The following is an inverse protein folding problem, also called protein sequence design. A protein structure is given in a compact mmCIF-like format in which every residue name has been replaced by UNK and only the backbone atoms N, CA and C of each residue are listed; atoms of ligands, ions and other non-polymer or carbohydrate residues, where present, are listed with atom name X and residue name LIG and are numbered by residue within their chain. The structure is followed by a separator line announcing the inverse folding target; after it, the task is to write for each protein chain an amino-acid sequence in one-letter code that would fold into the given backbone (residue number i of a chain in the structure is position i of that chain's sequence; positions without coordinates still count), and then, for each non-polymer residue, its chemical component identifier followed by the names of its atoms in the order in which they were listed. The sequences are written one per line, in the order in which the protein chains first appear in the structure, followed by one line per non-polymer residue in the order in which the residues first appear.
data_IF_081187887766
#
_entry.id   IF_081187887766
#
_cell.length_a   1.000
_cell.length_b   1.000
_cell.length_c   1.000
_cell.angle_alpha   90.00
_cell.angle_beta   90.00
_cell.angle_gamma   90.00
#
_symmetry.space_group_name_H-M   'P 1'
#
loop_
_entity.id
_entity.type
_entity.pdbx_description
1 polymer ?
#
# COMPACT_ATOMS: atom_id res chain seq x y z
N UNK A 1 13.01 -13.80 -11.28
CA UNK A 1 12.64 -14.31 -10.31
C UNK A 1 14.00 -13.61 -8.79
N UNK A 2 13.20 -13.30 -7.76
CA UNK A 2 14.67 -13.12 -6.62
C UNK A 2 14.03 -13.65 -5.18
N UNK A 3 15.08 -14.04 -4.21
CA UNK A 3 14.37 -14.34 -3.49
C UNK A 3 14.65 -13.16 -2.23
N UNK A 4 13.46 -13.08 -1.52
CA UNK A 4 13.80 -12.00 -0.65
C UNK A 4 13.34 -12.43 1.02
N UNK A 5 14.34 -12.36 1.83
CA UNK A 5 13.91 -12.42 3.29
C UNK A 5 13.46 -10.91 3.65
N UNK A 6 12.50 -11.10 4.83
CA UNK A 6 11.46 -9.99 5.10
C UNK A 6 11.36 -9.77 6.59
N UNK A 7 11.59 -8.86 7.67
CA UNK A 7 11.36 -9.02 8.56
C UNK A 7 10.98 -7.25 8.59
N UNK A 8 9.15 -7.38 9.41
CA UNK A 8 8.15 -6.19 9.52
C UNK A 8 8.17 -6.04 10.69
N UNK A 9 8.36 -5.19 11.62
CA UNK A 9 7.78 -4.76 12.62
C UNK A 9 6.90 -3.34 13.30
N UNK A 10 6.06 -3.72 14.24
CA UNK A 10 5.32 -2.54 14.27
C UNK A 10 5.23 -2.67 15.84
N UNK A 11 5.67 -1.20 16.45
CA UNK A 11 5.07 -1.05 17.69
C UNK A 11 4.15 0.25 18.25
N UNK A 12 3.51 0.15 18.91
CA UNK A 12 2.74 1.03 19.70
C UNK A 12 2.97 1.08 21.03
N UNK A 13 3.10 2.48 21.54
CA UNK A 13 3.31 2.56 22.68
C UNK A 13 1.93 3.56 23.67
N UNK A 14 1.27 3.30 23.99
CA UNK A 14 0.61 3.90 24.95
C UNK A 14 0.69 4.69 26.20
N UNK A 15 0.75 5.93 26.54
CA UNK A 15 1.13 6.86 27.10
C UNK A 15 0.66 6.81 28.50
N UNK A 16 -0.55 5.64 28.99
CA UNK A 16 -1.39 5.37 30.05
C UNK A 16 -2.01 3.99 29.67
N UNK A 17 -2.42 3.22 30.69
CA UNK A 17 -2.61 1.54 30.27
C UNK A 17 -3.57 1.63 29.81
N UNK A 18 -4.02 0.65 28.32
CA UNK A 18 -5.08 0.71 28.00
C UNK A 18 -5.55 -0.75 28.15
N UNK A 19 -7.38 -0.92 28.10
CA UNK A 19 -7.70 -2.20 28.15
C UNK A 19 -8.74 -2.66 26.86
N UNK A 20 -9.01 -3.92 27.38
CA UNK A 20 -9.93 -4.68 25.90
C UNK A 20 -9.52 -3.88 24.55
N UNK A 21 -8.49 -4.37 24.17
CA UNK A 21 -7.97 -4.20 22.93
C UNK A 21 -8.54 -4.90 21.87
N UNK A 22 -9.32 -4.75 20.81
CA UNK A 22 -9.58 -5.26 19.97
C UNK A 22 -8.92 -4.99 18.73
N UNK A 23 -8.25 -5.49 17.99
CA UNK A 23 -7.46 -5.17 16.76
C UNK A 23 -7.11 -6.13 15.35
N UNK A 24 -7.13 -5.81 14.28
CA UNK A 24 -6.84 -6.62 12.92
C UNK A 24 -5.95 -6.03 12.50
N UNK A 25 -4.62 -7.21 12.23
CA UNK A 25 -3.67 -6.69 10.90
C UNK A 25 -3.84 -7.18 9.79
N UNK A 26 -3.48 -6.72 8.51
CA UNK A 26 -3.06 -6.95 7.61
C UNK A 26 -1.43 -6.78 6.96
N UNK A 27 -0.83 -7.18 8.13
CA UNK A 27 0.43 -7.45 8.09
C UNK A 27 1.55 -8.29 7.64
N UNK A 28 0.72 -9.41 7.21
CA UNK A 28 1.33 -11.26 6.41
C UNK A 28 0.83 -10.62 4.90
N UNK A 29 2.66 -10.86 4.13
CA UNK A 29 2.54 -10.96 2.89
C UNK A 29 1.70 -12.12 2.08
N UNK A 30 0.74 -11.94 1.22
CA UNK A 30 0.12 -13.35 0.82
C UNK A 30 0.73 -14.23 -0.07
N UNK A 31 0.95 -15.45 -0.87
CA UNK A 31 1.16 -15.61 -1.90
C UNK A 31 0.27 -15.61 -3.11
N UNK A 32 0.57 -15.20 -4.09
CA UNK A 32 -0.24 -13.78 -5.20
C UNK A 32 0.10 -14.11 -6.68
N UNK A 33 -0.18 -13.96 -7.33
CA UNK A 33 0.20 -13.75 -9.04
C UNK A 33 1.59 -13.46 -9.48
N UNK A 34 2.32 -12.87 -8.32
CA UNK A 34 3.80 -12.19 -8.82
C UNK A 34 4.71 -12.76 -7.63
N UNK A 35 4.16 -13.08 -6.50
CA UNK A 35 5.11 -13.70 -5.61
C UNK A 35 4.51 -15.05 -4.79
N UNK A 36 5.33 -15.57 -4.35
CA UNK A 36 5.17 -16.92 -3.30
C UNK A 36 5.80 -16.47 -2.13
N UNK A 37 4.77 -16.46 -1.14
CA UNK A 37 5.46 -16.53 0.31
C UNK A 37 5.43 -17.89 1.21
N UNK A 38 6.58 -18.34 1.91
CA UNK A 38 6.97 -19.32 2.43
C UNK A 38 7.55 -18.74 4.02
N UNK A 39 7.62 -19.72 4.92
CA UNK A 39 8.20 -19.78 6.03
C UNK A 39 7.59 -18.03 6.98
N UNK A 40 6.10 -18.21 6.74
CA UNK A 40 6.05 -16.92 7.54
C UNK A 40 5.83 -17.12 8.65
N UNK A 41 6.49 -16.37 9.83
CA UNK A 41 6.16 -16.21 11.58
C UNK A 41 6.23 -15.16 12.15
N UNK A 42 4.90 -14.81 13.01
CA UNK A 42 4.47 -14.07 13.29
C UNK A 42 4.20 -14.24 14.96
N UNK A 43 4.68 -13.19 15.34
CA UNK A 43 4.82 -12.82 16.59
C UNK A 43 3.97 -11.55 16.79
N UNK A 44 3.20 -11.61 18.16
CA UNK A 44 2.26 -10.65 18.98
C UNK A 44 2.75 -10.51 20.76
N UNK A 45 2.59 -9.22 21.05
CA UNK A 45 2.73 -8.65 22.41
C UNK A 45 2.19 -7.53 23.12
N UNK A 46 1.11 -8.18 23.64
CA UNK A 46 0.81 -8.99 24.59
C UNK A 46 0.57 -10.53 23.67
N UNK A 47 0.93 -11.73 24.17
CA UNK A 47 0.85 -13.02 23.90
C UNK A 47 -1.05 -13.04 23.57
N UNK A 48 -1.24 -13.16 22.30
CA UNK A 48 -2.89 -13.74 22.43
C UNK A 48 -3.41 -14.35 21.55
N UNK A 49 -4.57 -15.58 21.37
CA UNK A 49 -4.59 -15.97 20.41
C UNK A 49 -5.28 -15.06 18.78
N UNK A 50 -4.93 -15.76 17.72
CA UNK A 50 -5.21 -15.05 16.24
C UNK A 50 -6.11 -15.43 15.92
N UNK A 51 -7.17 -15.36 15.24
CA UNK A 51 -7.89 -15.75 14.32
C UNK A 51 -7.40 -15.22 13.35
N UNK A 52 -7.24 -16.30 12.25
CA UNK A 52 -6.92 -16.13 10.40
C UNK A 52 -7.94 -15.78 9.84
N UNK A 53 -8.27 -14.85 9.06
CA UNK A 53 -8.98 -14.88 7.88
C UNK A 53 -8.50 -14.79 6.33
N UNK A 54 -9.60 -14.43 5.30
CA UNK A 54 -9.13 -13.93 4.54
C UNK A 54 -10.14 -12.38 3.90
N UNK A 55 -9.75 -11.52 3.31
CA UNK A 55 -10.69 -10.66 3.09
C UNK A 55 -11.15 -10.97 1.72
N UNK A 56 -11.82 -9.87 1.47
CA UNK A 56 -12.72 -9.51 0.24
C UNK A 56 -11.50 -9.15 -1.37
N UNK A 57 -10.44 -8.80 -0.64
CA UNK A 57 -9.75 -8.11 -1.37
C UNK A 57 -8.26 -9.41 -1.31
N UNK A 58 -9.14 -10.20 -1.13
CA UNK A 58 -7.78 -11.54 -1.22
C UNK A 58 -6.36 -11.45 -0.19
N UNK A 59 -6.67 -10.67 1.50
CA UNK A 59 -5.45 -10.12 1.96
C UNK A 59 -6.09 -11.15 3.21
N UNK A 60 -4.52 -11.44 4.21
CA UNK A 60 -4.63 -12.00 5.34
C UNK A 60 -4.78 -11.35 6.29
N UNK A 61 -6.18 -11.56 7.18
CA UNK A 61 -6.61 -10.54 8.18
C UNK A 61 -6.17 -11.57 9.78
N UNK A 62 -5.84 -10.83 10.21
CA UNK A 62 -5.67 -11.47 11.53
C UNK A 62 -6.17 -10.39 12.73
N UNK A 63 -7.16 -11.25 13.23
CA UNK A 63 -7.58 -10.54 14.33
C UNK A 63 -7.55 -10.93 16.13
N UNK A 64 -7.03 -10.34 16.65
CA UNK A 64 -7.26 -10.16 18.80
C UNK A 64 -7.85 -9.59 19.50
N UNK A 65 -7.76 -9.83 20.42
CA UNK A 65 -8.42 -9.35 21.59
C UNK A 65 -7.31 -9.22 23.29
N UNK A 66 -7.27 -8.28 23.44
CA UNK A 66 -6.37 -8.47 24.73
C UNK A 66 -6.85 -8.03 25.86
N UNK A 67 -7.80 -8.02 26.87
CA UNK A 67 -8.42 -7.35 27.83
C UNK A 67 -7.90 -7.10 28.73
N UNK A 68 -6.85 -7.71 28.95
CA UNK A 68 -5.83 -6.72 30.27
C UNK A 68 -5.09 -5.53 30.07
N UNK A 69 -4.60 -5.12 31.10
CA UNK A 69 -4.21 -3.40 30.62
C UNK A 69 -2.86 -3.87 30.48
N UNK A 70 -2.64 -3.07 29.09
CA UNK A 70 -0.98 -3.04 28.65
C UNK A 70 -0.85 -1.78 28.66
N UNK A 71 0.73 -1.23 28.38
CA UNK A 71 0.92 0.03 27.99
C UNK A 71 1.40 -0.18 26.30
N UNK A 72 2.36 -1.76 25.94
CA UNK A 72 2.78 -1.74 24.45
C UNK A 72 1.63 -2.69 23.83
N UNK A 73 1.89 -2.79 22.58
CA UNK A 73 1.55 -3.37 21.63
C UNK A 73 1.99 -3.39 20.53
N UNK A 74 2.90 -4.81 20.15
CA UNK A 74 3.49 -5.05 19.33
C UNK A 74 3.49 -5.86 18.18
N UNK A 75 3.79 -6.06 17.25
CA UNK A 75 4.13 -7.64 15.88
C UNK A 75 5.08 -7.28 15.29
N UNK A 76 5.63 -8.67 14.87
CA UNK A 76 6.61 -8.58 13.61
C UNK A 76 6.24 -9.93 13.21
N UNK A 77 6.68 -10.04 11.85
CA UNK A 77 6.26 -10.55 10.89
C UNK A 77 7.70 -10.70 9.98
N UNK A 78 8.20 -12.15 9.83
CA UNK A 78 9.23 -12.41 9.00
C UNK A 78 9.15 -13.68 8.48
N UNK A 79 9.55 -13.53 7.27
CA UNK A 79 9.23 -14.94 6.37
C UNK A 79 10.54 -14.46 4.77
N UNK A 80 10.31 -15.15 3.74
CA UNK A 80 10.66 -15.47 2.46
C UNK A 80 10.01 -15.36 1.79
N UNK A 81 10.05 -14.25 0.68
CA UNK A 81 9.11 -13.91 -0.82
C UNK A 81 9.79 -14.47 -1.72
N UNK A 82 9.39 -15.10 -2.91
CA UNK A 82 9.80 -15.23 -3.92
C UNK A 82 9.08 -14.47 -5.30
N UNK A 83 9.89 -13.31 -5.82
CA UNK A 83 9.11 -12.36 -6.34
C UNK A 83 9.36 -12.43 -8.40
N UNK A 84 8.60 -12.46 -8.68
CA UNK A 84 8.70 -12.59 -10.18
C UNK A 84 7.24 -11.68 -10.98
N UNK A 85 8.40 -10.93 -11.57
CA UNK A 85 7.92 -9.58 -12.51
C UNK A 85 7.77 -10.26 -13.86
N UNK A 86 8.61 -10.87 -14.18
CA UNK A 86 8.46 -10.88 -15.41
C UNK A 86 7.77 -12.48 -16.29
N UNK A 87 6.93 -12.80 -15.10
CA UNK A 87 6.29 -14.17 -14.73
C UNK A 87 4.93 -14.19 -13.94
N UNK A 88 4.39 -12.81 -14.16
CA UNK A 88 3.07 -12.29 -13.33
C UNK A 88 1.99 -13.33 -14.10
N UNK A 89 1.69 -13.92 -13.22
CA UNK A 89 0.17 -14.77 -13.79
C UNK A 89 -0.83 -13.75 -13.67
N UNK A 90 -2.12 -14.13 -14.64
CA UNK A 90 -3.72 -13.56 -14.60
C UNK A 90 -4.10 -13.55 -13.25
N UNK A 91 -4.74 -12.60 -13.25
CA UNK A 91 -6.23 -12.54 -12.54
C UNK A 91 -6.95 -11.88 -13.12
N UNK A 92 -8.40 -12.26 -12.33
CA UNK A 92 -9.63 -12.01 -12.98
C UNK A 92 -9.91 -10.59 -12.55
N UNK A 93 -10.51 -9.76 -13.85
CA UNK A 93 -10.93 -8.17 -13.78
C UNK A 93 -11.58 -7.84 -12.72
N UNK A 94 -11.93 -7.02 -11.39
CA UNK A 94 -12.59 -6.30 -11.08
C UNK A 94 -12.61 -4.93 -11.14
N UNK A 95 -13.96 -5.13 -11.38
CA UNK A 95 -14.42 -3.27 -11.78
C UNK A 95 -14.53 -2.39 -11.08
N UNK A 96 -14.32 -3.01 -9.89
CA UNK A 96 -14.37 -1.91 -8.62
C UNK A 96 -13.14 -1.10 -8.75
N UNK A 97 -11.99 -1.24 -9.10
CA UNK A 97 -10.76 -0.92 -9.18
C UNK A 97 -10.76 0.71 -10.13
N UNK A 98 -11.86 0.52 -11.46
CA UNK A 98 -12.04 1.97 -11.70
C UNK A 98 -13.07 3.24 -11.05
N UNK A 99 -13.65 2.72 -10.56
CA UNK A 99 -14.39 4.02 -9.29
C UNK A 99 -13.47 4.37 -8.21
N UNK A 100 -13.65 5.95 -7.87
CA UNK A 100 -12.94 6.31 -7.28
C UNK A 100 -13.00 6.37 -5.66
N UNK A 101 -12.73 6.26 -4.67
CA UNK A 101 -12.41 6.20 -3.00
C UNK A 101 -12.46 7.38 -1.75
N UNK A 102 -13.20 7.34 -1.28
CA UNK A 102 -13.57 8.61 -0.80
C UNK A 102 -11.83 9.49 -0.52
N UNK A 103 -10.74 8.76 -0.30
CA UNK A 103 -9.36 9.77 -0.34
C UNK A 103 -8.71 9.55 -1.98
N UNK A 104 -9.47 9.35 -3.32
CA UNK A 104 -9.45 9.96 -4.21
C UNK A 104 -10.20 10.15 -4.84
N UNK A 105 -11.49 10.94 -4.44
CA UNK A 105 -12.01 11.82 -4.90
C UNK A 105 -11.47 13.23 -5.93
N UNK A 106 -11.29 13.12 -7.14
CA UNK A 106 -11.10 14.27 -7.49
C UNK A 106 -11.76 16.09 -6.73
N UNK A 107 -11.15 16.81 -6.64
CA UNK A 107 -11.31 18.36 -6.54
C UNK A 107 -10.11 19.09 -7.60
N UNK A 108 -10.08 20.27 -7.67
CA UNK A 108 -9.93 21.11 -8.84
C UNK A 108 -8.09 20.80 -8.78
N UNK A 109 -7.45 20.79 -8.18
CA UNK A 109 -6.06 20.74 -8.71
C UNK A 109 -5.85 19.08 -9.30
N UNK A 110 -6.82 18.17 -8.75
CA UNK A 110 -6.85 16.78 -9.34
C UNK A 110 -7.43 16.78 -11.00
N UNK A 111 -8.28 17.61 -11.15
CA UNK A 111 -9.26 17.75 -12.37
C UNK A 111 -7.85 18.45 -12.82
N UNK A 112 -7.56 19.47 -12.81
CA UNK A 112 -6.11 20.25 -13.40
C UNK A 112 -5.30 19.81 -14.09
N UNK A 113 -4.71 18.26 -13.45
CA UNK A 113 -3.97 17.40 -13.30
C UNK A 113 -4.10 16.54 -14.52
N UNK A 114 -5.45 16.23 -14.20
CA UNK A 114 -6.46 15.34 -15.26
C UNK A 114 -6.38 15.64 -16.55
N UNK A 115 -6.48 16.98 -16.56
CA UNK A 115 -6.31 17.81 -18.35
C UNK A 115 -5.26 17.70 -18.92
N UNK A 116 -4.29 17.76 -18.22
CA UNK A 116 -2.68 17.57 -18.67
C UNK A 116 -2.34 16.26 -18.86
N UNK A 117 -2.80 15.46 -17.92
CA UNK A 117 -2.43 14.00 -18.44
C UNK A 117 -3.09 13.48 -19.60
N UNK A 118 -4.49 14.12 -19.89
CA UNK A 118 -4.81 13.46 -21.18
C UNK A 118 -4.54 14.64 -22.43
N UNK A 119 -3.77 15.61 -22.18
CA UNK A 119 -3.18 15.99 -23.33
C UNK A 119 -1.78 15.34 -23.77
N UNK A 120 -1.19 14.82 -22.98
CA UNK A 120 0.02 13.87 -23.11
C UNK A 120 -0.35 12.43 -23.71
N UNK A 121 -1.14 12.21 -23.01
CA UNK A 121 -2.37 10.74 -23.88
C UNK A 121 -2.10 10.75 -25.08
N UNK A 122 -2.88 12.12 -24.91
CA UNK A 122 -3.55 12.18 -26.46
C UNK A 122 -1.86 12.14 -27.69
N UNK A 123 -1.06 12.43 -27.57
CA UNK A 123 0.29 12.69 -27.63
C UNK A 123 0.83 11.37 -28.05
N UNK A 124 0.76 10.30 -27.58
CA UNK A 124 1.28 8.97 -27.27
C UNK A 124 0.86 8.39 -28.96
N UNK A 125 1.68 7.15 -29.64
CA UNK A 125 1.08 6.27 -30.54
C UNK A 125 -0.09 5.82 -30.50
N UNK A 126 -0.80 5.93 -31.40
CA UNK A 126 -2.23 5.10 -31.70
C UNK A 126 -2.33 3.58 -31.32
N UNK A 127 -1.17 2.72 -31.43
CA UNK A 127 -1.11 1.63 -30.37
C UNK A 127 -0.57 1.76 -28.97
N UNK A 128 -0.30 2.63 -28.44
CA UNK A 128 -0.14 3.32 -26.45
C UNK A 128 -0.59 2.30 -25.86
N UNK A 129 -0.45 1.08 -25.07
CA UNK A 129 -1.08 0.73 -24.51
C UNK A 129 -1.28 0.99 -22.44
N UNK A 130 -2.04 0.49 -21.99
CA UNK A 130 -2.39 1.55 -20.58
C UNK A 130 -1.37 1.74 -19.70
N UNK A 131 -0.51 0.58 -20.34
CA UNK A 131 0.84 0.74 -19.25
C UNK A 131 1.53 2.15 -19.78
N UNK A 132 1.56 2.44 -21.04
CA UNK A 132 1.74 3.39 -21.79
C UNK A 132 1.39 5.26 -21.30
N UNK A 133 0.09 4.97 -20.86
CA UNK A 133 -0.95 6.18 -20.74
C UNK A 133 -0.58 6.30 -19.02
N UNK A 134 -0.35 5.22 -17.99
CA UNK A 134 -0.18 5.12 -16.59
C UNK A 134 1.28 5.55 -16.45
N UNK A 135 2.42 5.79 -17.52
CA UNK A 135 3.55 6.20 -17.57
C UNK A 135 3.84 7.44 -17.64
N UNK A 136 2.76 8.07 -18.38
CA UNK A 136 2.43 9.54 -18.09
C UNK A 136 1.91 10.32 -17.26
N UNK A 137 0.63 9.59 -16.63
CA UNK A 137 0.00 9.77 -15.45
C UNK A 137 1.31 10.56 -14.13
N UNK A 138 2.14 8.65 -14.15
CA UNK A 138 3.10 8.67 -13.10
C UNK A 138 4.17 9.63 -13.11
N UNK A 139 4.79 10.17 -14.06
CA UNK A 139 5.50 10.78 -14.41
C UNK A 139 4.89 12.29 -14.13
N UNK A 140 3.67 12.73 -14.38
CA UNK A 140 3.09 14.09 -13.72
C UNK A 140 3.15 14.62 -12.53
N UNK A 141 2.52 12.78 -12.03
CA UNK A 141 2.60 13.09 -10.70
C UNK A 141 3.86 12.87 -9.66
N UNK A 142 4.82 12.57 -9.67
CA UNK A 142 6.38 12.37 -9.55
C UNK A 142 6.76 13.78 -9.69
N UNK A 143 6.18 14.81 -10.64
CA UNK A 143 7.18 16.59 -10.76
C UNK A 143 6.43 17.27 -9.80
N UNK A 144 5.11 17.05 -10.01
CA UNK A 144 3.94 17.95 -8.99
C UNK A 144 4.17 17.89 -7.27
N UNK A 145 5.30 16.80 -7.09
CA UNK A 145 4.99 16.50 -5.51
C UNK A 145 6.86 16.63 -4.77
N UNK A 146 6.92 17.25 -3.81
CA UNK A 146 8.21 17.02 -3.07
C UNK A 146 7.68 16.07 -2.10
N UNK A 147 8.48 15.00 -1.78
CA UNK A 147 8.49 13.60 -0.59
C UNK A 147 9.19 14.31 0.58
N UNK A 148 7.91 14.34 1.11
CA UNK A 148 7.89 14.98 2.59
C UNK A 148 7.42 14.28 3.77
N UNK A 149 8.23 13.61 4.42
CA UNK A 149 7.67 12.69 5.72
C UNK A 149 6.89 14.39 6.53
N UNK A 150 5.75 13.38 7.27
CA UNK A 150 5.09 13.94 8.54
C UNK A 150 4.32 15.15 7.50
N UNK A 151 3.84 15.37 6.51
CA UNK A 151 3.37 16.29 5.78
C UNK A 151 1.91 16.23 5.99
N UNK A 152 1.41 14.98 5.71
CA UNK A 152 0.15 14.12 5.45
C UNK A 152 -0.38 13.59 6.57
N UNK A 153 -1.43 13.13 6.73
CA UNK A 153 -1.71 12.03 7.94
C UNK A 153 -3.12 10.85 7.03
N UNK A 154 -3.24 9.66 7.22
CA UNK A 154 -3.77 8.59 6.66
C UNK A 154 -4.95 8.81 6.43
N UNK A 155 -5.79 10.20 6.64
CA UNK A 155 -7.29 11.10 6.32
C UNK A 155 -6.63 11.98 5.42
N UNK A 156 -5.68 12.06 4.82
CA UNK A 156 -5.46 13.14 3.64
C UNK A 156 -5.17 12.65 2.18
N UNK A 157 -6.77 13.58 1.18
CA UNK A 157 -7.05 12.81 0.56
C UNK A 157 -6.15 13.27 -1.03
N UNK A 158 -6.33 12.52 -2.00
CA UNK A 158 -5.54 12.96 -3.05
C UNK A 158 -5.23 14.42 -3.28
N UNK A 159 -6.92 15.14 -3.33
CA UNK A 159 -6.76 16.65 -3.32
C UNK A 159 -5.98 17.56 -3.06
N UNK A 160 -6.07 17.09 -1.41
CA UNK A 160 -5.51 17.66 -0.48
C UNK A 160 -3.92 17.72 -0.19
N UNK A 161 -3.30 16.65 -0.26
CA UNK A 161 -1.83 16.31 -0.92
C UNK A 161 -1.30 16.96 -2.15
N UNK A 162 -2.68 16.74 -3.50
CA UNK A 162 -1.78 17.57 -4.41
C UNK A 162 -1.87 19.25 -4.47
N UNK A 163 -2.37 19.58 -3.66
CA UNK A 163 -2.96 20.59 -3.24
C UNK A 163 -1.94 21.23 -2.81
N UNK A 164 -1.08 20.99 -1.86
CA UNK A 164 0.33 21.50 -0.61
C UNK A 164 1.51 20.74 -1.21
N UNK A 165 1.26 19.99 -2.66
CA UNK A 165 2.42 19.27 -3.49
C UNK A 165 3.34 18.63 -2.65
N UNK A 166 3.35 18.43 -1.59
CA UNK A 166 4.23 17.51 -0.67
C UNK A 166 3.70 16.30 0.06
N UNK A 167 3.94 15.35 -0.06
CA UNK A 167 3.22 13.61 0.39
C UNK A 167 4.66 12.83 0.79
N UNK A 168 3.90 11.77 1.00
CA UNK A 168 4.82 10.59 1.35
C UNK A 168 4.14 9.47 0.13
N UNK A 169 4.78 8.17 0.40
CA UNK A 169 4.52 7.41 -0.87
C UNK A 169 2.78 6.70 -1.07
N UNK A 170 2.04 7.54 -0.08
CA UNK A 170 0.55 6.91 -0.16
C UNK A 170 0.21 8.14 -0.88
N UNK A 171 0.26 9.24 -0.64
CA UNK A 171 -0.12 10.53 -1.07
C UNK A 171 -0.07 10.39 -2.76
N UNK A 172 1.32 10.17 -3.26
CA UNK A 172 1.73 10.09 -4.79
C UNK A 172 0.59 8.75 -5.27
N UNK A 173 0.46 7.50 -4.35
CA UNK A 173 -0.24 6.68 -5.01
C UNK A 173 -2.14 7.19 -4.86
N UNK A 174 -2.29 7.73 -3.95
CA UNK A 174 -3.61 8.13 -4.35
C UNK A 174 -3.99 9.32 -5.33
N UNK A 175 -2.88 10.44 -5.47
CA UNK A 175 -3.22 11.34 -6.51
C UNK A 175 -3.00 10.11 -7.97
N UNK A 176 -2.27 9.73 -8.01
CA UNK A 176 -1.80 8.73 -9.51
C UNK A 176 -3.29 7.83 -9.31
N UNK A 177 -3.68 7.28 -8.46
CA UNK A 177 -5.08 6.54 -8.51
C UNK A 177 -6.13 7.38 -9.52
N UNK A 178 -6.51 8.58 -8.68
CA UNK A 178 -6.90 9.11 -8.95
C UNK A 178 -7.32 10.14 -10.81
N UNK A 179 -6.01 9.97 -11.08
CA UNK A 179 -5.79 10.55 -12.17
C UNK A 179 -6.06 9.56 -13.70
N UNK A 180 -5.73 8.33 -13.33
CA UNK A 180 -5.70 7.14 -13.44
C UNK A 180 -7.06 6.52 -14.16
N UNK A 181 -8.02 6.54 -13.01
CA UNK A 181 -9.25 6.24 -12.92
C UNK A 181 -10.38 7.06 -13.90
N UNK A 182 -9.72 8.61 -13.59
CA UNK A 182 -10.51 9.17 -14.72
C UNK A 182 -9.81 8.89 -16.15
N UNK A 183 -8.88 8.72 -16.46
CA UNK A 183 -8.19 8.75 -17.79
C UNK A 183 -8.85 7.14 -18.15
N UNK A 184 -9.63 6.49 -17.72
CA UNK A 184 -10.04 5.15 -17.99
C UNK A 184 -9.25 4.27 -17.97
N UNK A 185 -8.43 3.82 -17.26
CA UNK A 185 -7.43 3.41 -17.03
C UNK A 185 -8.27 2.26 -15.15
N UNK A 186 -7.40 0.70 -15.14
CA UNK A 186 -8.56 0.39 -14.05
C UNK A 186 -7.47 0.57 -12.79
N UNK A 187 -7.15 0.69 -11.86
CA UNK A 187 -5.75 0.91 -11.13
C UNK A 187 -6.10 0.83 -9.77
N UNK A 188 -5.46 -0.21 -9.37
CA UNK A 188 -5.41 -0.30 -7.63
C UNK A 188 -4.33 -0.19 -7.04
N UNK A 189 -4.41 0.09 -5.32
CA UNK A 189 -3.79 0.58 -4.63
C UNK A 189 -2.96 -0.37 -3.63
N UNK A 190 -1.85 -0.57 -3.85
CA UNK A 190 -0.86 -1.40 -2.65
C UNK A 190 -0.30 -1.02 -2.15
N UNK A 191 -0.28 -1.79 -0.80
CA UNK A 191 0.69 -1.51 0.40
C UNK A 191 1.81 -2.74 0.74
N UNK A 192 3.21 -2.42 0.70
CA UNK A 192 4.44 -3.54 0.97
C UNK A 192 5.71 -3.33 1.21
N UNK A 193 6.58 -3.92 0.89
CA UNK A 193 8.09 -3.46 1.48
C UNK A 193 8.26 -3.37 -0.03
N UNK A 194 9.49 -2.89 0.57
CA UNK A 194 10.55 -2.07 -0.85
C UNK A 194 12.04 -2.60 -0.25
N UNK A 195 12.77 -3.49 -0.95
CA UNK A 195 14.05 -3.63 -0.89
C UNK A 195 14.58 -2.84 -0.26
N UNK A 196 15.84 -2.92 1.08
CA UNK A 196 16.71 -2.27 1.92
C UNK A 196 15.56 -2.04 3.19
N UNK A 197 16.07 -1.16 4.38
CA UNK A 197 15.71 -1.20 5.58
C UNK A 197 14.83 0.31 4.95
N UNK A 198 13.93 0.70 6.25
CA UNK A 198 12.54 1.51 6.51
C UNK A 198 11.41 1.26 6.63
N UNK A 199 10.52 1.56 6.29
CA UNK A 199 8.85 1.71 6.36
C UNK A 199 8.44 0.88 5.26
N UNK A 200 7.21 0.75 5.69
CA UNK A 200 6.11 0.19 4.55
C UNK A 200 5.87 1.37 3.25
N UNK A 201 5.88 0.39 1.95
CA UNK A 201 5.98 1.15 0.99
C UNK A 201 4.76 1.45 0.35
N UNK A 202 4.16 2.53 -0.41
CA UNK A 202 3.33 2.13 -1.42
C UNK A 202 2.98 2.34 -3.03
N UNK A 203 2.33 1.70 -3.98
CA UNK A 203 2.42 2.07 -5.17
C UNK A 203 1.09 1.66 -5.92
N UNK A 204 1.21 1.72 -7.06
CA UNK A 204 -0.35 1.33 -7.77
C UNK A 204 0.28 0.18 -9.08
N UNK A 205 -1.09 -0.40 -8.98
CA UNK A 205 -1.38 -1.25 -10.48
C UNK A 205 -1.80 -1.05 -11.11
N UNK A 206 -1.85 -1.28 -12.43
CA UNK A 206 -2.60 -1.07 -13.32
C UNK A 206 -2.75 -2.27 -14.17
N UNK A 207 -4.23 -2.37 -14.62
CA UNK A 207 -5.00 -3.81 -15.04
C UNK A 207 -4.66 -3.40 -16.67
N UNK A 208 -3.64 -4.48 -17.01
CA UNK A 208 -3.45 -4.51 -18.29
C UNK A 208 -3.25 -5.95 -18.92
N UNK A 209 -3.96 -6.68 -19.67
CA UNK A 209 -3.97 -8.08 -20.12
C UNK A 209 -3.91 -9.17 -19.45
N UNK A 210 -5.11 -8.66 -18.44
CA UNK A 210 -5.31 -10.00 -17.88
C UNK A 210 -4.34 -9.91 -16.62
N UNK A 211 -3.16 -9.06 -16.88
CA UNK A 211 -2.48 -8.72 -15.13
C UNK A 211 -2.30 -7.94 -14.30
N UNK A 212 -1.85 -7.48 -13.28
CA UNK A 212 -1.08 -6.49 -12.37
C UNK A 212 -0.15 -5.58 -12.38
N UNK A 213 0.28 -4.53 -13.61
CA UNK A 213 1.67 -4.21 -13.81
C UNK A 213 1.90 -2.76 -13.23
N UNK A 214 2.87 -3.25 -11.99
CA UNK A 214 2.77 -2.28 -10.72
C UNK A 214 3.81 -1.00 -11.70
N UNK A 215 3.70 0.39 -11.01
CA UNK A 215 4.47 1.48 -11.08
C UNK A 215 4.30 2.32 -9.82
N UNK A 216 5.34 2.57 -9.60
CA UNK A 216 5.95 3.47 -8.12
C UNK A 216 6.10 4.42 -8.61
N UNK A 217 5.24 5.86 -8.37
CA UNK A 217 4.84 7.18 -8.50
C UNK A 217 6.02 7.75 -7.20
N UNK A 218 6.29 7.36 -6.42
CA UNK A 218 7.48 7.76 -5.51
C UNK A 218 8.80 8.36 -6.30
N UNK A 219 9.07 6.75 -6.92
CA UNK A 219 10.62 6.42 -7.79
C UNK A 219 10.35 7.13 -9.02
N UNK A 220 8.96 7.41 -9.76
CA UNK A 220 8.93 7.27 -11.14
C UNK A 220 9.77 6.49 -11.76
N UNK A 221 9.13 4.71 -11.16
CA UNK A 221 9.67 3.82 -12.11
C UNK A 221 8.70 2.70 -12.04
N UNK A 222 8.88 1.36 -12.98
CA UNK A 222 8.60 0.07 -12.91
C UNK A 222 8.82 -0.65 -11.62
N UNK A 223 7.79 -1.26 -10.97
CA UNK A 223 7.45 -2.06 -9.68
C UNK A 223 8.69 -3.51 -10.36
N UNK A 224 9.32 -3.98 -9.42
CA UNK A 224 10.50 -4.82 -9.95
C UNK A 224 10.54 -5.98 -8.94
N UNK A 225 11.38 -6.73 -9.25
CA UNK A 225 11.45 -7.97 -8.26
C UNK A 225 11.65 -7.94 -6.68
N UNK A 226 11.91 -6.45 -6.04
CA UNK A 226 12.79 -5.67 -4.93
C UNK A 226 11.09 -5.17 -3.93
N UNK A 227 9.95 -5.68 -4.75
CA UNK A 227 8.68 -5.30 -4.04
C UNK A 227 7.85 -6.44 -3.83
N UNK A 228 7.63 -6.48 -2.31
CA UNK A 228 6.55 -7.69 -1.60
C UNK A 228 5.47 -7.12 -1.53
N UNK A 229 4.45 -7.40 -2.20
CA UNK A 229 3.01 -6.97 -1.87
C UNK A 229 2.37 -7.48 -0.53
N UNK A 230 1.98 -6.47 -0.16
CA UNK A 230 1.17 -7.42 1.11
C UNK A 230 -0.56 -7.19 1.03
N UNK A 231 -1.18 -6.27 1.18
CA UNK A 231 -2.17 -6.57 0.55
C UNK A 231 -2.65 -4.97 -0.29
N UNK A 232 -3.56 -5.41 -1.24
CA UNK A 232 -3.93 -4.56 -2.46
C UNK A 232 -5.62 -4.31 -2.15
N UNK A 233 -5.78 -2.75 -2.38
CA UNK A 233 -7.38 -2.41 -2.02
C UNK A 233 -7.62 -1.02 -3.33
N UNK A 234 -8.84 -0.46 -2.96
CA UNK A 234 -8.93 1.03 -3.61
C UNK A 234 -8.37 2.16 -3.70
N UNK A 235 -8.05 2.47 -2.27
CA UNK A 235 -7.01 2.87 -1.28
C UNK A 235 -6.63 2.38 -0.16
N UNK A 236 -5.85 3.34 0.76
CA UNK A 236 -5.01 2.80 1.73
C UNK A 236 -6.31 2.82 2.33
N UNK A 237 -7.61 2.74 2.96
CA UNK A 237 -8.73 2.53 3.78
C UNK A 237 -8.74 0.91 3.85
N UNK A 238 -8.45 0.02 2.61
CA UNK A 238 -8.73 -0.53 2.00
C UNK A 238 -7.63 -1.74 2.65
N UNK A 239 -6.62 -1.06 2.78
CA UNK A 239 -5.11 -1.35 2.85
C UNK A 239 -4.63 -1.53 4.12
N UNK A 240 -5.58 -0.87 5.43
CA UNK A 240 -5.22 -0.47 6.35
C UNK A 240 -3.83 -1.57 7.17
N UNK A 241 -2.56 -1.58 7.60
CA UNK A 241 -1.94 -2.50 7.84
C UNK A 241 -2.06 -3.49 9.25
N UNK A 242 -2.86 -1.92 10.66
CA UNK A 242 -3.16 -2.26 11.91
C UNK A 242 -4.05 -1.02 11.87
N UNK A 243 -5.59 -1.80 12.57
CA UNK A 243 -6.68 -0.75 13.04
C UNK A 243 -6.96 -1.67 14.43
N UNK A 244 -7.28 -1.00 15.45
CA UNK A 244 -7.55 -1.09 16.62
C UNK A 244 -8.59 0.11 17.31
N UNK A 245 -9.07 -0.46 18.38
CA UNK A 245 -10.25 0.04 19.56
C UNK A 245 -9.61 -0.58 20.85
N UNK A 246 -9.81 0.25 21.94
CA UNK A 246 -9.51 0.35 22.79
C UNK A 246 -10.16 1.15 23.89
N UNK A 247 -9.89 0.66 25.22
CA UNK A 247 -10.66 1.52 26.78
C UNK A 247 -9.27 1.96 27.02
N UNK A 248 -9.49 3.07 27.24
CA UNK A 248 -8.80 4.27 27.98
C UNK A 248 -9.00 6.14 27.94
N UNK A 249 -8.37 6.82 28.74
CA UNK A 249 -8.96 7.93 29.26
C UNK A 249 -7.50 8.62 29.27
N UNK A 250 -7.78 10.25 27.68
CA UNK A 250 -7.09 10.71 27.35
C UNK A 250 -5.33 10.02 26.56
N UNK A 251 -5.49 8.57 26.44
CA UNK A 251 -4.09 8.30 25.69
C UNK A 251 -3.80 8.52 24.68
N UNK A 252 -2.62 9.13 24.76
CA UNK A 252 -1.92 9.49 23.52
C UNK A 252 -0.99 8.32 23.33
N UNK A 253 -0.77 7.95 21.73
CA UNK A 253 -0.45 6.67 21.48
C UNK A 253 0.83 7.41 20.34
N UNK A 254 2.18 6.01 20.34
CA UNK A 254 3.09 6.32 19.13
C UNK A 254 3.70 5.15 18.89
N UNK A 255 3.80 5.54 17.81
CA UNK A 255 4.26 4.28 16.42
C UNK A 255 5.41 4.67 16.18
N UNK A 256 5.85 3.01 15.79
CA UNK A 256 7.03 3.02 15.47
C UNK A 256 7.51 2.25 14.09
N UNK A 257 7.87 2.02 13.40
CA UNK A 257 7.36 0.93 12.42
C UNK A 257 8.77 0.51 11.77
N UNK A 258 8.97 -0.57 11.50
CA UNK A 258 10.09 -1.21 11.01
C UNK A 258 10.03 -1.89 9.70
N UNK A 259 10.59 -1.88 8.69
CA UNK A 259 10.83 -3.20 7.87
C UNK A 259 12.24 -3.13 6.92
N UNK A 260 13.09 -4.30 7.01
CA UNK A 260 13.99 -4.83 6.09
C UNK A 260 14.01 -5.64 5.26
N UNK A 261 13.85 -5.84 3.79
CA UNK A 261 14.19 -6.67 3.03
C UNK A 261 15.49 -7.11 1.84
N UNK A 262 16.02 -8.26 2.41
CA UNK A 262 17.01 -8.30 1.67
C UNK A 262 17.13 -9.30 0.21
N UNK A 263 18.03 -9.35 -0.35
CA UNK A 263 17.86 -10.02 -1.60
C UNK A 263 18.90 -11.39 -1.08
N UNK A 264 18.45 -12.69 -1.18
CA UNK A 264 19.51 -14.06 -0.42
C UNK A 264 19.75 -15.00 -2.29
N UNK A 265 20.99 -14.69 -2.77
CA UNK A 265 21.31 -15.18 -3.69
C UNK A 265 20.84 -16.74 -3.21
N UNK A 266 20.23 -17.25 -4.69
CA UNK A 266 19.62 -18.85 -4.46
C UNK A 266 20.68 -20.04 -4.82
#
# INVERSE_FOLDING_TARGET
MKKLVFDYEMKLTFSSPVTDHRFQLRCVPATGPRQQVVDVEVAIEPDVELETTIDSFDSVVMTGFIPQPHTIFSYSVKGIAFVDNAHIKSEIYKPLYRFNSALTIPGPCIEAMIAACRARIAGLPADATPIDQAWEVMDEVYQAFTYTPASTTIRTTAEQALAQRKGVCQDYAHVMLSVCRHVGLTARYIVGLLGGEGATHAWVEIYHDGRWIGLDPTHNRMVDDNYITIAHGRDYRDCMLDIGIFSGYQVQQNQWVNASVHEQLL
#
